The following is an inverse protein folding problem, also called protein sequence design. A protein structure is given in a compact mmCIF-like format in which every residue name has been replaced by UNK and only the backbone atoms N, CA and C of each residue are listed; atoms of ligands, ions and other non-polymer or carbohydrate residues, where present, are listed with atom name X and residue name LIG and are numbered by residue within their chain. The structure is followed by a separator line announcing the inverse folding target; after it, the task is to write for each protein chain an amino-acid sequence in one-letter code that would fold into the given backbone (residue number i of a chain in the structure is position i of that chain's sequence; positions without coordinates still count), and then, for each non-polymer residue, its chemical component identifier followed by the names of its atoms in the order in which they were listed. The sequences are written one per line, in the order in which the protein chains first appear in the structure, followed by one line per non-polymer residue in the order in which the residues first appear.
data_IF_362825473160
#
_entry.id   IF_362825473160
#
_cell.length_a   1.000
_cell.length_b   1.000
_cell.length_c   1.000
_cell.angle_alpha   90.00
_cell.angle_beta   90.00
_cell.angle_gamma   90.00
#
_symmetry.space_group_name_H-M   'P 1'
#
loop_
_entity.id
_entity.type
_entity.pdbx_description
1 polymer ?
#
# COMPACT_ATOMS: atom_id res chain seq x y z
N UNK A 1 -27.59 -7.45 -2.62
CA UNK A 1 -29.01 -7.34 -2.52
C UNK A 1 -29.61 -6.57 -4.41
N UNK A 2 -29.23 -5.47 -4.57
CA UNK A 2 -29.61 -5.00 -5.32
C UNK A 2 -29.56 -6.13 -6.90
N UNK A 3 -28.46 -6.69 -7.53
CA UNK A 3 -28.60 -7.11 -8.63
C UNK A 3 -29.52 -8.61 -8.47
N UNK A 4 -29.05 -9.51 -7.06
CA UNK A 4 -29.69 -10.93 -7.35
C UNK A 4 -31.01 -11.37 -5.97
N UNK A 5 -31.97 -9.99 -5.16
CA UNK A 5 -32.77 -10.27 -4.65
C UNK A 5 -33.74 -11.15 -4.71
N UNK A 6 -34.10 -10.96 -6.00
CA UNK A 6 -35.08 -11.75 -6.56
C UNK A 6 -34.94 -13.15 -7.13
N UNK A 7 -33.86 -14.11 -6.38
CA UNK A 7 -33.42 -15.17 -6.50
C UNK A 7 -33.60 -15.90 -5.05
N UNK A 8 -33.89 -14.91 -4.38
CA UNK A 8 -34.00 -15.18 -2.81
C UNK A 8 -35.28 -15.46 -2.51
N UNK A 9 -35.67 -15.99 -1.07
CA UNK A 9 -36.85 -16.78 -0.56
C UNK A 9 -37.01 -15.10 0.50
N UNK A 10 -38.61 -14.71 0.74
CA UNK A 10 -38.62 -13.11 1.00
C UNK A 10 -38.09 -13.53 2.46
N UNK A 11 -38.12 -14.22 3.60
CA UNK A 11 -37.78 -14.67 4.79
C UNK A 11 -36.02 -14.38 4.68
N UNK A 12 -35.66 -15.06 3.95
CA UNK A 12 -33.80 -14.77 3.84
C UNK A 12 -33.81 -13.39 3.56
N UNK A 13 -34.08 -12.91 2.74
CA UNK A 13 -34.20 -11.51 2.14
C UNK A 13 -34.45 -10.12 3.66
N UNK A 14 -35.32 -10.47 4.09
CA UNK A 14 -35.86 -10.10 5.83
C UNK A 14 -34.40 -10.08 6.64
N UNK A 15 -34.27 -11.45 7.06
CA UNK A 15 -33.11 -11.73 7.73
C UNK A 15 -31.28 -10.89 7.18
N UNK A 16 -31.32 -10.97 5.40
CA UNK A 16 -30.32 -10.32 5.29
C UNK A 16 -30.09 -8.81 5.51
N UNK A 17 -31.21 -8.17 5.50
CA UNK A 17 -31.47 -6.96 5.61
C UNK A 17 -31.31 -6.73 7.36
N UNK A 18 -31.68 -7.66 8.11
CA UNK A 18 -31.63 -6.92 9.72
C UNK A 18 -30.25 -7.65 9.78
N UNK A 19 -29.30 -8.49 9.31
CA UNK A 19 -28.29 -8.56 9.34
C UNK A 19 -26.96 -7.33 9.42
N UNK A 20 -27.41 -7.03 7.77
CA UNK A 20 -26.64 -5.73 7.74
C UNK A 20 -27.17 -4.43 8.42
N UNK A 21 -27.99 -4.03 9.12
CA UNK A 21 -28.28 -3.43 9.81
C UNK A 21 -27.78 -3.64 11.36
N UNK A 22 -27.60 -4.58 12.06
CA UNK A 22 -26.56 -4.86 12.82
C UNK A 22 -25.13 -5.11 13.01
N UNK A 23 -24.91 -5.13 11.94
CA UNK A 23 -23.06 -5.30 11.36
C UNK A 23 -22.66 -3.48 11.06
N UNK A 24 -23.95 -2.50 10.53
CA UNK A 24 -23.56 -1.49 10.49
C UNK A 24 -23.27 -0.22 11.68
N UNK A 25 -25.09 -0.52 12.25
CA UNK A 25 -24.85 -0.67 13.97
C UNK A 25 -24.02 -0.86 14.42
N UNK A 26 -23.18 -1.56 14.90
CA UNK A 26 -21.57 -2.48 15.67
C UNK A 26 -20.68 -1.54 15.21
N UNK A 27 -20.39 -1.47 13.44
CA UNK A 27 -19.24 -0.83 12.76
C UNK A 27 -19.44 1.15 13.96
N UNK A 28 -20.99 1.41 13.76
CA UNK A 28 -21.10 3.11 14.32
C UNK A 28 -20.16 3.16 15.55
N UNK A 29 -20.07 1.87 16.51
CA UNK A 29 -19.57 2.44 17.71
C UNK A 29 -17.82 2.56 17.41
N UNK A 30 -16.80 1.94 16.51
CA UNK A 30 -15.71 2.17 16.50
C UNK A 30 -14.82 3.61 16.13
N UNK A 31 -14.29 4.04 17.11
CA UNK A 31 -14.32 5.01 17.13
C UNK A 31 -12.35 5.53 17.60
N UNK A 32 -11.98 5.97 16.90
CA UNK A 32 -10.18 5.60 16.44
C UNK A 32 -9.96 6.73 18.00
N UNK A 33 -9.07 6.61 18.84
CA UNK A 33 -8.68 6.77 20.01
C UNK A 33 -9.25 6.68 21.47
N UNK A 34 -10.88 5.95 21.32
CA UNK A 34 -12.10 5.45 21.77
C UNK A 34 -11.57 3.83 22.54
N UNK A 35 -11.02 3.57 23.32
CA UNK A 35 -10.81 2.38 24.04
C UNK A 35 -9.61 1.72 23.04
N UNK A 36 -9.04 2.20 22.74
CA UNK A 36 -7.77 1.86 21.63
C UNK A 36 -8.10 1.29 20.26
N UNK A 37 -9.53 2.16 19.95
CA UNK A 37 -9.80 1.62 18.58
C UNK A 37 -8.46 2.38 17.83
N UNK A 38 -8.77 1.85 16.13
CA UNK A 38 -7.61 2.21 15.35
C UNK A 38 -8.59 2.95 13.67
N UNK A 39 -10.04 3.00 14.09
CA UNK A 39 -10.97 3.18 12.86
C UNK A 39 -10.82 4.79 12.80
N UNK A 40 -9.88 5.58 12.28
CA UNK A 40 -9.88 6.94 12.25
C UNK A 40 -10.31 7.33 10.67
N UNK A 41 -10.57 8.24 9.72
CA UNK A 41 -10.49 8.31 8.52
C UNK A 41 -9.63 8.21 7.81
N UNK A 42 -8.38 8.35 8.53
CA UNK A 42 -6.83 8.44 7.63
C UNK A 42 -7.09 6.74 7.30
N UNK A 43 -7.58 5.67 7.97
CA UNK A 43 -7.34 4.36 7.97
C UNK A 43 -8.24 3.63 6.80
N UNK A 44 -8.61 5.03 5.55
CA UNK A 44 -8.88 4.73 4.12
C UNK A 44 -9.80 3.35 3.77
N UNK A 45 -9.54 2.17 4.01
CA UNK A 45 -10.16 1.24 3.27
C UNK A 45 -11.19 0.41 4.45
N UNK A 46 -11.23 1.08 5.69
CA UNK A 46 -12.39 0.34 6.48
C UNK A 46 -13.25 1.42 6.53
N UNK A 47 -12.74 2.54 6.40
CA UNK A 47 -12.92 4.15 6.46
C UNK A 47 -14.31 4.29 5.19
N UNK A 48 -13.61 3.86 3.98
CA UNK A 48 -14.63 3.89 3.05
C UNK A 48 -15.81 2.80 2.89
N UNK A 49 -15.05 1.71 3.51
CA UNK A 49 -16.33 0.57 3.73
C UNK A 49 -17.46 0.79 4.84
N UNK A 50 -17.41 1.61 5.76
CA UNK A 50 -18.09 1.82 6.65
C UNK A 50 -19.00 2.70 5.79
N UNK A 51 -18.48 3.98 5.08
CA UNK A 51 -19.12 5.10 4.74
C UNK A 51 -20.24 4.24 3.43
N UNK A 52 -20.10 3.61 2.69
CA UNK A 52 -20.66 2.70 1.71
C UNK A 52 -21.73 2.15 2.90
N UNK A 53 -21.43 1.30 3.82
CA UNK A 53 -22.61 0.25 4.86
C UNK A 53 -23.21 1.01 5.06
N UNK A 54 -23.39 2.30 6.40
CA UNK A 54 -23.94 3.30 6.74
C UNK A 54 -24.86 3.70 5.97
N UNK A 55 -24.28 4.51 4.49
CA UNK A 55 -24.95 5.05 3.61
C UNK A 55 -26.43 3.96 2.88
N UNK A 56 -25.78 2.53 2.28
CA UNK A 56 -26.58 2.04 2.03
C UNK A 56 -27.43 1.56 2.87
N UNK A 57 -27.02 0.91 3.97
CA UNK A 57 -28.18 0.40 5.01
C UNK A 57 -29.30 1.50 5.50
N UNK A 58 -28.60 2.89 5.97
CA UNK A 58 -29.41 3.83 6.27
C UNK A 58 -30.60 4.28 5.46
N UNK A 59 -30.29 3.70 4.21
CA UNK A 59 -31.48 4.29 3.00
C UNK A 59 -31.88 3.04 2.78
N UNK A 60 -31.96 2.09 3.04
CA UNK A 60 -32.14 0.19 2.65
C UNK A 60 -33.35 0.83 3.99
N UNK A 61 -33.84 0.99 4.76
CA UNK A 61 -33.93 0.83 6.63
C UNK A 61 -34.80 1.44 6.90
N UNK A 62 -34.68 2.70 6.17
CA UNK A 62 -34.97 4.08 6.27
C UNK A 62 -35.28 5.08 7.85
N UNK A 63 -33.57 4.81 7.97
CA UNK A 63 -33.03 4.91 9.03
C UNK A 63 -32.64 6.21 9.11
N UNK A 64 -32.96 7.66 9.18
CA UNK A 64 -32.60 8.68 9.37
C UNK A 64 -31.62 9.03 10.22
N UNK A 65 -31.19 8.34 11.20
CA UNK A 65 -30.00 8.85 11.72
C UNK A 65 -28.35 8.26 11.22
N UNK A 66 -28.43 6.97 10.60
CA UNK A 66 -27.75 6.12 10.10
C UNK A 66 -27.27 7.00 8.66
N UNK A 67 -28.24 7.45 8.60
CA UNK A 67 -28.45 8.01 6.68
C UNK A 67 -27.64 9.20 7.02
N UNK A 68 -27.40 10.06 8.13
CA UNK A 68 -27.07 10.94 8.64
C UNK A 68 -25.65 10.83 9.07
N UNK A 69 -25.11 9.97 10.14
CA UNK A 69 -23.81 9.74 10.16
C UNK A 69 -22.95 8.90 9.03
N UNK A 70 -23.55 8.41 7.56
CA UNK A 70 -23.07 8.01 6.62
C UNK A 70 -22.94 9.20 5.82
N UNK A 71 -23.61 10.17 6.00
CA UNK A 71 -23.18 11.19 5.09
C UNK A 71 -21.98 12.07 5.94
N UNK A 72 -21.86 12.45 7.18
CA UNK A 72 -20.89 12.99 7.87
C UNK A 72 -19.41 12.29 7.68
N UNK A 73 -19.61 10.63 7.89
CA UNK A 73 -18.06 10.30 7.65
C UNK A 73 -18.10 10.03 6.21
N UNK A 74 -18.99 10.31 4.98
CA UNK A 74 -18.73 10.51 4.07
C UNK A 74 -17.79 11.95 4.14
N UNK A 75 -17.95 12.72 4.57
CA UNK A 75 -17.61 14.14 4.20
C UNK A 75 -16.45 14.42 4.98
N UNK A 76 -15.87 13.66 5.92
CA UNK A 76 -14.73 13.62 6.67
C UNK A 76 -13.68 12.60 6.33
N UNK A 77 -14.14 11.22 5.37
CA UNK A 77 -13.13 11.09 4.10
C UNK A 77 -12.68 11.54 2.98
N UNK A 78 -13.71 12.13 2.65
CA UNK A 78 -13.48 13.06 1.34
C UNK A 78 -12.36 14.66 1.45
N UNK A 79 -12.66 14.68 3.04
CA UNK A 79 -11.86 16.10 3.84
C UNK A 79 -10.24 15.72 3.95
N UNK A 80 -10.05 14.01 3.89
CA UNK A 80 -8.59 14.07 4.21
C UNK A 80 -8.45 13.14 3.15
N UNK A 81 -8.93 12.68 2.15
CA UNK A 81 -8.49 12.93 0.82
C UNK A 81 -8.25 13.68 0.02
N UNK A 82 -8.91 14.99 -0.43
CA UNK A 82 -8.60 16.38 -0.60
C UNK A 82 -7.62 17.04 -0.50
N UNK A 83 -7.03 16.53 0.80
CA UNK A 83 -5.57 17.66 1.18
C UNK A 83 -4.57 17.09 0.10
N UNK A 84 -4.40 16.30 -0.48
CA UNK A 84 -3.55 15.93 -1.22
C UNK A 84 -3.72 14.84 -2.49
N UNK A 85 -5.22 14.75 -2.57
CA UNK A 85 -5.69 13.40 -3.66
C UNK A 85 -5.40 12.03 -3.35
N UNK A 86 -4.91 11.66 -2.42
CA UNK A 86 -4.20 10.21 -2.12
C UNK A 86 -5.46 9.62 -1.11
N UNK A 87 -4.98 8.62 -1.19
CA UNK A 87 -5.39 8.03 -0.10
C UNK A 87 -4.37 7.93 0.94
N UNK A 88 -5.20 8.10 2.78
CA UNK A 88 -3.77 8.71 3.26
C UNK A 88 -3.07 7.02 4.09
N UNK A 89 -3.78 6.04 3.79
CA UNK A 89 -3.51 5.06 3.98
C UNK A 89 -2.57 4.45 2.32
N UNK A 90 -1.70 5.25 2.21
CA UNK A 90 -1.07 5.22 0.58
C UNK A 90 -0.43 3.60 0.33
N UNK A 91 -0.68 3.55 -0.93
CA UNK A 91 0.35 3.02 -1.93
C UNK A 91 0.45 1.35 -1.38
N UNK A 92 -0.58 0.81 -1.25
CA UNK A 92 -0.65 -0.38 -0.74
C UNK A 92 -1.78 -1.79 -1.99
N UNK A 93 -0.83 -2.56 -2.20
CA UNK A 93 -1.39 -3.72 -3.29
C UNK A 93 -2.82 -4.32 -2.85
N UNK A 94 -2.99 -4.97 -1.95
CA UNK A 94 -4.24 -4.75 -0.79
C UNK A 94 -5.10 -3.89 -0.69
N UNK A 95 -4.65 -2.98 0.57
CA UNK A 95 -5.28 -1.80 0.81
C UNK A 95 -6.37 -0.90 -0.53
N UNK A 96 -5.60 -0.51 -1.19
CA UNK A 96 -5.84 0.76 -2.52
C UNK A 96 -6.50 -0.81 -3.62
N UNK A 97 -6.83 -1.67 -3.17
CA UNK A 97 -7.36 -2.66 -4.07
C UNK A 97 -8.80 -2.51 -3.40
N UNK A 98 -8.72 -2.71 -1.89
CA UNK A 98 -10.12 -2.74 -1.40
C UNK A 98 -10.56 -1.47 -0.90
N UNK A 99 -9.82 -0.02 -1.08
CA UNK A 99 -10.84 0.97 -1.02
C UNK A 99 -10.99 1.33 -2.77
N UNK A 100 -10.79 0.99 -3.52
CA UNK A 100 -11.38 0.94 -5.37
C UNK A 100 -12.61 0.11 -4.54
N UNK A 101 -12.31 -0.78 -4.57
CA UNK A 101 -13.90 -2.14 -4.32
C UNK A 101 -14.94 -0.52 -3.55
N UNK A 102 -14.54 -0.79 -2.50
CA UNK A 102 -15.43 0.30 -1.63
C UNK A 102 -16.25 1.11 -2.41
N UNK A 103 -15.26 2.09 -2.57
CA UNK A 103 -15.49 3.54 -3.94
C UNK A 103 -16.62 2.89 -4.86
N UNK A 104 -16.30 1.76 -5.30
CA UNK A 104 -16.81 1.41 -6.79
C UNK A 104 -18.75 1.13 -6.01
N UNK A 105 -18.31 0.91 -4.77
CA UNK A 105 -20.60 0.62 -4.57
C UNK A 105 -21.22 2.01 -4.25
N UNK A 106 -20.53 2.59 -4.69
CA UNK A 106 -20.98 4.37 -4.79
C UNK A 106 -22.12 4.29 -5.95
N UNK A 107 -22.31 3.43 -6.78
CA UNK A 107 -23.49 3.31 -7.84
C UNK A 107 -25.00 2.20 -7.16
N UNK A 108 -24.80 2.10 -6.21
CA UNK A 108 -25.71 1.28 -5.69
C UNK A 108 -26.43 2.45 -4.35
N UNK A 109 -26.19 3.72 -3.63
CA UNK A 109 -26.17 4.32 -3.01
C UNK A 109 -27.75 5.26 -3.43
N UNK A 110 -28.03 6.29 -2.69
CA UNK A 110 -29.01 7.03 -3.00
C UNK A 110 -28.02 8.32 -3.52
N UNK A 111 -28.69 8.72 -4.51
CA UNK A 111 -28.48 9.69 -5.99
C UNK A 111 -28.20 11.23 -5.33
N UNK A 112 -28.38 11.23 -3.46
CA UNK A 112 -28.38 12.71 -3.06
C UNK A 112 -27.24 12.27 -1.32
N UNK A 113 -27.11 11.14 -1.59
CA UNK A 113 -25.62 10.64 -0.74
C UNK A 113 -24.80 11.58 -0.86
N UNK A 114 -23.79 12.06 0.16
CA UNK A 114 -22.90 13.22 -0.15
C UNK A 114 -21.51 12.64 -1.07
N UNK A 115 -21.38 11.22 -0.96
CA UNK A 115 -20.10 10.19 -1.77
C UNK A 115 -20.50 10.00 -3.29
N UNK A 116 -21.67 10.29 -3.63
CA UNK A 116 -22.35 9.80 -5.04
C UNK A 116 -21.89 10.73 -5.89
N UNK A 117 -21.70 11.83 -5.12
CA UNK A 117 -20.89 12.99 -6.50
C UNK A 117 -19.35 12.83 -6.21
N UNK A 118 -18.55 12.66 -5.09
CA UNK A 118 -17.11 12.33 -5.30
C UNK A 118 -16.68 10.90 -5.38
N UNK A 119 -16.67 10.00 -5.34
CA UNK A 119 -16.19 8.69 -5.32
C UNK A 119 -15.95 8.53 -6.86
N UNK A 120 -16.10 8.88 -8.05
CA UNK A 120 -15.93 9.00 -9.08
C UNK A 120 -14.59 9.63 -9.59
N UNK A 121 -14.57 10.77 -8.81
CA UNK A 121 -13.52 11.37 -9.26
C UNK A 121 -12.28 11.05 -8.19
N UNK A 122 -12.30 10.30 -7.12
CA UNK A 122 -11.48 9.73 -6.06
C UNK A 122 -10.96 8.42 -6.54
N UNK A 123 -12.33 7.78 -7.33
CA UNK A 123 -11.44 6.40 -8.16
C UNK A 123 -10.87 7.07 -9.27
N UNK A 124 -10.87 7.55 -9.95
CA UNK A 124 -9.82 8.32 -10.91
C UNK A 124 -8.83 8.74 -10.35
N UNK A 125 -8.55 9.75 -9.32
CA UNK A 125 -6.80 10.32 -9.25
C UNK A 125 -6.43 8.77 -8.03
N UNK A 126 -7.06 7.82 -7.52
CA UNK A 126 -6.32 6.68 -6.95
C UNK A 126 -5.78 5.78 -8.32
N UNK A 127 -6.23 5.71 -9.67
CA UNK A 127 -5.91 5.14 -10.38
C UNK A 127 -4.86 5.72 -11.67
N UNK A 128 -4.88 7.32 -11.04
CA UNK A 128 -3.72 8.29 -11.84
C UNK A 128 -2.66 7.43 -11.15
N UNK A 129 -2.33 7.49 -9.62
CA UNK A 129 -1.27 6.85 -9.13
C UNK A 129 -0.82 5.95 -8.98
N UNK A 130 -2.14 4.78 -9.09
CA UNK A 130 -1.43 3.31 -9.89
C UNK A 130 -0.57 3.50 -10.87
N UNK A 131 -1.07 3.92 -12.04
CA UNK A 131 -0.59 3.88 -13.50
C UNK A 131 1.02 4.15 -13.17
N UNK A 132 1.07 5.25 -11.99
CA UNK A 132 2.92 5.66 -11.67
C UNK A 132 3.29 4.30 -10.69
N UNK A 133 3.05 4.29 -9.91
CA UNK A 133 4.08 3.39 -8.51
C UNK A 133 3.72 1.80 -9.53
N UNK A 134 2.78 1.04 -10.32
CA UNK A 134 2.59 0.16 -10.82
C UNK A 134 3.53 -0.13 -12.00
N UNK A 135 4.32 -1.57 -11.95
CA UNK A 135 5.25 -1.59 -12.80
C UNK A 135 5.13 -2.92 -13.75
N UNK A 136 4.61 -2.87 -14.92
CA UNK A 136 3.82 -4.18 -15.25
C UNK A 136 5.33 -5.34 -15.36
N UNK A 137 6.86 -4.88 -15.60
CA UNK A 137 7.52 -5.65 -16.22
C UNK A 137 8.02 -6.63 -15.33
N UNK A 138 7.59 -6.12 -13.72
CA UNK A 138 7.75 -6.88 -12.45
C UNK A 138 6.36 -7.22 -11.90
N UNK A 139 5.43 -6.52 -12.13
CA UNK A 139 3.80 -7.37 -11.68
C UNK A 139 3.57 -6.84 -10.29
N UNK A 140 4.91 -5.93 -10.18
CA UNK A 140 4.44 -4.88 -8.60
C UNK A 140 4.09 -3.74 -8.56
N UNK A 141 2.88 -3.10 -7.38
CA UNK A 141 3.09 -1.64 -7.04
C UNK A 141 4.08 -1.26 -6.48
N UNK A 142 5.14 -0.80 -6.97
CA UNK A 142 6.49 -0.33 -6.62
C UNK A 142 6.19 0.16 -5.39
N UNK A 143 7.32 0.65 -4.76
CA UNK A 143 8.00 1.14 -3.21
C UNK A 143 7.30 2.58 -3.05
N UNK A 144 7.43 3.74 -1.73
CA UNK A 144 7.12 2.78 -0.81
C UNK A 144 5.87 2.54 -0.30
N UNK A 145 6.09 1.97 0.77
CA UNK A 145 4.19 1.27 1.19
C UNK A 145 4.23 1.55 2.41
N UNK A 146 3.36 2.26 2.79
CA UNK A 146 2.43 2.14 3.97
C UNK A 146 2.12 0.58 4.44
N UNK A 147 1.71 0.08 3.43
CA UNK A 147 1.97 -1.22 4.18
C UNK A 147 1.49 -2.01 3.13
N UNK A 148 2.79 -2.76 3.45
CA UNK A 148 3.49 -3.75 2.22
C UNK A 148 3.22 -5.30 3.04
N UNK A 149 2.51 -5.98 2.14
CA UNK A 149 1.81 -7.45 1.87
C UNK A 149 2.28 -8.12 0.99
N UNK A 150 3.17 -8.94 0.58
CA UNK A 150 3.11 -9.31 -0.61
C UNK A 150 3.62 -8.53 -1.84
N UNK A 151 5.41 -8.52 -2.44
CA UNK A 151 5.72 -7.74 -3.03
C UNK A 151 5.49 -7.96 -4.62
N UNK A 152 5.28 -9.17 -4.85
CA UNK A 152 5.19 -9.93 -5.91
C UNK A 152 3.63 -10.10 -6.06
N UNK A 153 2.87 -9.37 -7.33
CA UNK A 153 1.13 -9.87 -7.19
C UNK A 153 1.20 -11.02 -8.09
N UNK A 154 2.66 -11.83 -8.48
CA UNK A 154 2.12 -12.98 -8.83
C UNK A 154 2.55 -14.55 -8.08
N UNK A 155 3.21 -14.23 -6.78
CA UNK A 155 2.90 -14.58 -5.68
C UNK A 155 2.15 -14.59 -4.54
N UNK A 156 1.70 -13.26 -4.16
CA UNK A 156 0.57 -12.90 -3.11
C UNK A 156 -0.35 -12.14 -3.79
N UNK A 157 -1.72 -13.00 -3.36
CA UNK A 157 -3.03 -12.05 -3.80
C UNK A 157 -3.27 -10.58 -3.32
N UNK A 158 -2.86 -9.86 -4.28
CA UNK A 158 -3.31 -8.58 -3.90
C UNK A 158 -5.00 -7.91 -4.09
N UNK A 159 -5.67 -7.78 -3.64
CA UNK A 159 -7.11 -6.91 -4.14
C UNK A 159 -6.91 -6.01 -5.66
N UNK A 160 -5.53 -5.25 -5.52
CA UNK A 160 -4.81 -4.33 -6.60
C UNK A 160 -5.21 -5.26 -8.09
N UNK A 161 -3.92 -6.27 -7.85
CA UNK A 161 -3.78 -7.26 -8.84
C UNK A 161 -4.86 -7.92 -9.39
N UNK A 162 -5.96 -8.07 -8.90
CA UNK A 162 -7.10 -8.69 -9.30
C UNK A 162 -8.42 -7.56 -10.11
N UNK A 163 -8.11 -6.15 -9.33
CA UNK A 163 -8.55 -5.01 -10.31
C UNK A 163 -7.80 -5.00 -11.30
N UNK A 164 -6.34 -4.90 -11.50
CA UNK A 164 -5.59 -4.69 -13.10
C UNK A 164 -5.91 -5.81 -13.96
N UNK A 165 -6.06 -6.90 -13.27
CA UNK A 165 -6.40 -8.09 -14.52
C UNK A 165 -7.56 -7.63 -14.90
N UNK A 166 -8.94 -7.27 -14.15
CA UNK A 166 -9.89 -7.26 -14.59
C UNK A 166 -10.24 -6.35 -15.96
N UNK A 167 -9.18 -5.42 -15.84
CA UNK A 167 -8.94 -3.94 -16.79
C UNK A 167 -7.83 -4.54 -18.15
N UNK A 168 -7.08 -5.20 -17.75
CA UNK A 168 -6.16 -5.20 -19.06
C UNK A 168 -5.91 -6.80 -19.25
N UNK A 169 -6.64 -7.88 -18.42
CA UNK A 169 -6.52 -9.08 -19.01
C UNK A 169 -5.08 -9.86 -18.23
N UNK A 170 -4.68 -10.52 -19.10
CA UNK A 170 -3.80 -11.30 -18.65
C UNK A 170 -3.57 -12.97 -17.90
N UNK A 171 -4.77 -13.19 -18.00
CA UNK A 171 -5.02 -14.70 -17.53
C UNK A 171 -4.19 -16.03 -18.61
N UNK A 172 -4.53 -15.91 -20.06
CA UNK A 172 -3.94 -17.01 -20.65
C UNK A 172 -3.14 -16.45 -21.00
N UNK A 173 -2.12 -15.42 -21.16
CA UNK A 173 -1.00 -15.61 -21.22
C UNK A 173 0.04 -15.60 -20.01
N UNK A 174 -0.37 -15.74 -18.79
CA UNK A 174 0.37 -15.59 -17.89
C UNK A 174 0.80 -14.02 -17.45
N UNK A 175 0.57 -13.27 -17.85
CA UNK A 175 0.82 -11.67 -17.64
C UNK A 175 0.40 -10.95 -16.49
N UNK A 176 -0.96 -11.68 -16.38
CA UNK A 176 -1.98 -11.18 -14.42
C UNK A 176 -1.12 -11.09 -13.70
N UNK A 177 -1.54 -9.76 -13.12
CA UNK A 177 -0.62 -9.59 -11.69
C UNK A 177 -1.57 -10.32 -10.78
N UNK A 178 -1.70 -11.45 -10.75
CA UNK A 178 -2.12 -12.63 -9.68
C UNK A 178 -1.47 -13.93 -9.74
N UNK A 179 -1.91 -14.40 -8.56
CA UNK A 179 -1.05 -16.04 -8.32
C UNK A 179 -1.88 -16.89 -9.15
N UNK A 180 -1.44 -17.74 -10.35
CA UNK A 180 -1.83 -18.11 -11.36
C UNK A 180 -1.38 -19.93 -10.85
N UNK A 181 -1.86 -20.73 -10.25
CA UNK A 181 -3.00 -21.09 -10.07
C UNK A 181 -3.50 -20.63 -8.66
N UNK A 182 -4.47 -19.81 -8.43
CA UNK A 182 -4.97 -19.06 -7.18
C UNK A 182 -4.42 -19.80 -5.66
N UNK A 183 -4.80 -20.92 -5.42
CA UNK A 183 -4.66 -21.29 -4.01
C UNK A 183 -3.10 -21.78 -4.07
N UNK A 184 -1.98 -21.57 -5.11
CA UNK A 184 -0.41 -21.63 -4.97
C UNK A 184 -0.21 -20.31 -3.98
N UNK A 185 -0.59 -19.09 -4.29
CA UNK A 185 -0.40 -17.65 -3.86
C UNK A 185 -0.64 -17.63 -2.07
N UNK A 186 0.60 -16.53 -1.85
CA UNK A 186 0.16 -16.00 -0.42
C UNK A 186 -0.95 -15.71 -0.22
N UNK A 187 -1.94 -15.37 0.72
CA UNK A 187 -3.10 -14.15 0.95
C UNK A 187 -4.51 -14.79 -0.04
N UNK A 188 -4.20 -16.14 -0.82
CA UNK A 188 -5.09 -16.41 -1.42
C UNK A 188 -6.56 -16.40 -1.30
N UNK A 189 -6.98 -16.16 -0.07
CA UNK A 189 -8.44 -16.29 1.25
C UNK A 189 -9.04 -15.27 0.29
N UNK A 190 -8.45 -13.70 0.46
CA UNK A 190 -8.86 -12.79 -0.62
C UNK A 190 -9.12 -12.26 -1.99
N UNK A 191 -9.27 -13.86 -2.34
CA UNK A 191 -9.71 -13.98 -3.93
C UNK A 191 -10.98 -14.13 -3.46
N UNK A 192 -11.92 -14.01 -2.55
CA UNK A 192 -13.42 -14.06 -2.45
C UNK A 192 -14.09 -12.71 -3.25
N UNK A 193 -12.82 -11.79 -2.79
CA UNK A 193 -13.37 -10.59 -3.63
C UNK A 193 -13.54 -10.61 -5.46
N UNK A 194 -13.56 -11.58 -5.85
CA UNK A 194 -12.88 -11.86 -7.82
C UNK A 194 -14.06 -11.87 -8.04
N UNK A 195 -15.74 -12.17 -7.34
CA UNK A 195 -16.46 -12.49 -8.27
C UNK A 195 -17.90 -11.03 -7.88
N UNK A 196 -17.18 -10.36 -6.98
CA UNK A 196 -17.80 -9.18 -6.57
C UNK A 196 -17.03 -8.14 -7.69
N UNK A 197 -16.12 -7.78 -7.60
CA UNK A 197 -15.44 -6.73 -9.33
C UNK A 197 -16.26 -6.64 -10.58
N UNK A 198 -16.26 -7.73 -10.81
CA UNK A 198 -17.54 -7.57 -12.50
C UNK A 198 -19.24 -6.77 -11.96
N UNK A 199 -19.69 -6.99 -10.66
CA UNK A 199 -20.45 -6.96 -10.35
C UNK A 199 -20.49 -4.98 -10.33
N UNK A 200 -19.13 -4.20 -9.86
CA UNK A 200 -19.14 -2.92 -9.94
C UNK A 200 -18.26 -2.24 -10.84
N UNK A 201 -17.63 -3.55 -11.76
CA UNK A 201 -16.98 -2.23 -12.47
C UNK A 201 -17.74 -1.33 -13.33
N UNK A 202 -19.15 -1.36 -13.24
CA UNK A 202 -20.16 -0.85 -14.30
C UNK A 202 -20.15 0.54 -13.92
N UNK A 203 -19.87 0.98 -12.21
CA UNK A 203 -19.68 2.13 -11.88
C UNK A 203 -18.10 2.82 -11.77
N UNK A 204 -17.06 2.06 -12.13
CA UNK A 204 -15.77 1.91 -11.71
C UNK A 204 -14.89 2.10 -13.12
N UNK A 205 -14.55 0.63 -13.82
CA UNK A 205 -13.89 1.03 -15.69
C UNK A 205 -13.90 2.47 -16.12
N UNK A 206 -14.94 2.98 -16.36
CA UNK A 206 -15.32 4.74 -17.01
C UNK A 206 -14.42 5.54 -16.50
N UNK A 207 -14.00 5.49 -15.09
CA UNK A 207 -13.24 6.40 -14.33
C UNK A 207 -12.09 6.09 -14.40
N UNK A 208 -11.67 5.12 -14.87
CA UNK A 208 -9.89 4.74 -14.60
C UNK A 208 -9.47 5.40 -16.80
N UNK A 209 -8.45 6.47 -16.57
CA UNK A 209 -8.22 6.91 -17.35
C UNK A 209 -7.70 6.05 -18.73
N UNK A 210 -7.26 6.47 -19.93
CA UNK A 210 -7.00 5.24 -20.74
C UNK A 210 -4.97 5.76 -20.64
N UNK A 211 -4.56 6.44 -20.13
CA UNK A 211 -3.34 6.42 -19.88
C UNK A 211 -2.97 5.72 -19.27
N UNK A 212 -3.68 5.40 -17.83
CA UNK A 212 -3.41 4.98 -16.60
C UNK A 212 -3.80 3.22 -17.07
N UNK A 213 -4.50 2.74 -18.67
CA UNK A 213 -4.33 1.46 -18.79
C UNK A 213 -3.50 1.19 -19.55
N UNK A 214 -2.69 2.05 -20.42
CA UNK A 214 -1.67 1.99 -21.34
C UNK A 214 -0.32 1.64 -20.18
N UNK A 215 -0.46 2.39 -19.17
CA UNK A 215 1.02 2.49 -18.07
C UNK A 215 0.11 1.00 -17.10
N UNK A 216 -0.38 0.41 -17.28
CA UNK A 216 -0.77 -0.84 -16.61
C UNK A 216 -0.04 -1.94 -17.68
N UNK A 217 0.20 -2.29 -19.00
CA UNK A 217 0.65 -3.06 -19.64
C UNK A 217 1.92 -3.01 -20.52
N UNK A 218 2.39 -1.35 -20.04
CA UNK A 218 3.72 -0.73 -20.31
C UNK A 218 4.56 -0.03 -19.64
N UNK A 219 5.99 -0.45 -19.45
CA UNK A 219 6.41 0.23 -18.20
C UNK A 219 7.54 1.36 -19.12
N UNK A 220 7.95 2.22 -18.54
CA UNK A 220 8.46 3.62 -19.04
C UNK A 220 9.55 3.96 -17.90
N UNK A 221 10.85 4.16 -18.53
CA UNK A 221 11.47 4.60 -17.32
C UNK A 221 10.98 6.28 -17.37
N UNK A 222 10.81 6.19 -15.48
CA UNK A 222 9.65 7.59 -15.13
C UNK A 222 10.01 7.70 -14.01
N UNK A 223 9.74 9.44 -13.14
CA UNK A 223 9.73 9.49 -11.64
C UNK A 223 8.33 10.45 -11.23
N UNK A 224 8.31 10.08 -10.02
CA UNK A 224 6.92 10.43 -9.38
C UNK A 224 6.97 10.78 -8.06
N UNK A 225 5.88 11.84 -7.95
CA UNK A 225 6.12 12.17 -6.44
C UNK A 225 4.28 12.54 -5.85
N UNK A 226 4.28 11.89 -4.87
CA UNK A 226 2.73 12.39 -4.21
C UNK A 226 2.94 12.75 -2.63
N UNK A 227 1.94 12.75 -2.19
CA UNK A 227 2.10 13.40 -0.51
C UNK A 227 0.68 12.83 0.03
N UNK A 228 1.04 12.63 1.39
CA UNK A 228 0.15 12.26 2.67
C UNK A 228 -0.20 12.41 3.49
N UNK A 229 -1.20 12.36 4.25
CA UNK A 229 -1.08 12.38 5.91
C UNK A 229 -2.13 11.50 6.54
N UNK A 230 -1.31 11.25 7.61
CA UNK A 230 -2.64 10.38 8.53
C UNK A 230 -2.69 11.05 10.19
N UNK A 231 -3.12 12.20 10.50
CA UNK A 231 -3.41 12.45 11.34
C UNK A 231 -4.27 11.09 12.50
N UNK A 232 -4.25 11.23 13.44
CA UNK A 232 -3.44 11.83 14.53
C UNK A 232 -1.94 11.69 14.70
N UNK A 233 -1.41 10.30 13.77
CA UNK A 233 0.01 10.11 13.94
C UNK A 233 0.73 10.95 13.01
N UNK A 234 0.61 11.52 12.15
CA UNK A 234 1.52 13.04 11.61
C UNK A 234 1.01 14.33 12.24
N UNK A 235 1.61 15.28 11.93
CA UNK A 235 1.51 16.76 11.49
C UNK A 235 0.62 16.83 9.92
N UNK A 236 -0.88 17.43 10.03
CA UNK A 236 -1.06 17.42 8.78
C UNK A 236 0.27 19.20 7.91
N UNK A 237 0.68 19.78 8.55
CA UNK A 237 1.75 20.79 8.27
C UNK A 237 2.69 20.20 7.68
N UNK A 238 3.11 18.71 8.29
CA UNK A 238 4.33 18.42 7.67
C UNK A 238 3.87 16.70 7.24
N UNK A 239 3.69 16.81 5.61
CA UNK A 239 2.47 15.81 5.15
C UNK A 239 3.95 14.84 4.80
N UNK A 240 3.40 13.52 4.71
CA UNK A 240 4.58 12.60 3.84
C UNK A 240 4.88 12.96 2.34
N UNK A 241 6.10 12.91 2.39
CA UNK A 241 6.45 12.75 0.87
C UNK A 241 7.21 11.74 0.14
N UNK A 242 6.59 11.17 -0.72
CA UNK A 242 6.78 9.79 -1.48
C UNK A 242 7.67 10.28 -2.69
N UNK A 243 8.72 9.57 -2.76
CA UNK A 243 9.99 9.79 -4.58
C UNK A 243 9.32 8.37 -4.97
N UNK A 244 9.19 8.21 -6.23
CA UNK A 244 9.60 7.10 -6.47
C UNK A 244 10.29 7.01 -8.17
N UNK A 245 11.09 6.03 -8.38
CA UNK A 245 11.74 5.62 -9.71
C UNK A 245 11.16 4.90 -10.22
N UNK A 246 10.74 4.65 -11.16
CA UNK A 246 10.33 3.62 -12.03
C UNK A 246 11.28 2.99 -13.44
N UNK A 247 11.38 2.06 -13.51
CA UNK A 247 11.48 1.55 -14.98
C UNK A 247 11.36 0.26 -15.54
N UNK A 248 11.45 -0.47 -16.45
CA UNK A 248 11.68 -1.85 -16.61
C UNK A 248 12.81 -2.48 -15.92
N UNK A 249 12.20 -3.82 -15.35
CA UNK A 249 12.48 -4.51 -14.59
C UNK A 249 12.74 -3.90 -13.38
N UNK A 250 12.81 -2.84 -12.95
CA UNK A 250 13.23 -1.94 -11.57
C UNK A 250 12.08 -1.06 -10.76
N UNK A 251 12.10 -1.26 -9.49
CA UNK A 251 11.61 0.00 -8.99
C UNK A 251 12.08 0.49 -7.74
N UNK A 252 11.99 1.77 -7.22
CA UNK A 252 12.62 2.31 -6.37
C UNK A 252 12.31 3.36 -5.50
N UNK A 253 11.95 3.53 -4.23
CA UNK A 253 10.75 4.38 -3.54
C UNK A 253 11.41 4.93 -2.17
N UNK A 254 11.19 5.87 -2.00
CA UNK A 254 12.00 6.34 -0.83
C UNK A 254 10.07 7.36 0.07
N UNK A 255 9.93 7.56 1.69
CA UNK A 255 9.14 8.33 2.40
C UNK A 255 9.74 9.32 3.06
N UNK A 256 9.91 10.39 2.94
CA UNK A 256 9.91 11.31 4.10
C UNK A 256 8.59 11.37 4.93
N UNK A 257 9.34 11.15 6.18
CA UNK A 257 8.09 10.98 7.18
C UNK A 257 8.45 11.62 8.71
N UNK A 258 7.41 12.75 9.12
CA UNK A 258 8.13 12.52 10.37
C UNK A 258 6.55 12.69 11.27
N UNK A 259 7.00 11.61 12.18
CA UNK A 259 5.53 10.72 12.87
C UNK A 259 6.19 10.69 13.99
N UNK A 260 4.75 10.40 15.24
CA UNK A 260 5.09 10.08 16.63
C UNK A 260 5.15 8.52 16.52
N UNK A 261 5.25 7.78 16.06
CA UNK A 261 5.56 6.18 15.94
C UNK A 261 6.05 5.94 15.54
N UNK A 262 7.11 4.71 15.11
CA UNK A 262 7.49 3.65 14.65
C UNK A 262 6.35 2.81 13.65
N UNK A 263 7.20 2.77 12.57
CA UNK A 263 5.45 2.09 11.53
C UNK A 263 4.43 2.57 11.17
N UNK A 264 4.46 3.70 11.08
CA UNK A 264 3.36 4.40 10.43
C UNK A 264 2.48 4.74 11.35
N UNK A 265 1.46 5.08 10.75
CA UNK A 265 -0.16 4.96 11.42
C UNK A 265 -0.67 3.67 12.25
N UNK A 266 0.04 2.84 11.21
CA UNK A 266 -0.31 1.15 11.28
C UNK A 266 0.16 0.81 12.50
N UNK A 267 1.16 1.56 13.03
CA UNK A 267 2.19 1.19 14.44
C UNK A 267 2.79 -0.71 13.71
N UNK A 268 2.66 -0.97 12.46
CA UNK A 268 3.70 -2.03 12.40
C UNK A 268 5.10 -1.92 11.51
N UNK A 269 5.99 -1.62 12.11
CA UNK A 269 7.36 -2.30 11.26
C UNK A 269 7.60 -2.76 10.44
N UNK A 270 6.55 -3.66 10.48
CA UNK A 270 6.94 -5.35 9.67
C UNK A 270 6.19 -4.72 8.17
N UNK A 271 5.32 -3.75 8.08
CA UNK A 271 4.42 -3.70 6.96
C UNK A 271 4.40 -2.36 6.38
N UNK A 272 5.21 -1.39 7.28
CA UNK A 272 5.32 0.17 6.99
C UNK A 272 7.00 -0.13 6.14
N UNK A 273 7.09 0.48 4.85
CA UNK A 273 8.35 -0.11 4.32
C UNK A 273 8.58 1.50 3.86
N UNK A 274 9.39 2.20 4.39
CA UNK A 274 9.29 3.65 3.67
C UNK A 274 10.86 3.67 2.48
N UNK A 275 11.40 2.71 2.51
CA UNK A 275 12.46 2.62 1.38
C UNK A 275 12.16 1.07 0.82
N UNK A 276 12.62 0.70 -0.46
CA UNK A 276 12.72 -0.10 -1.08
C UNK A 276 13.17 -0.49 -2.33
N UNK A 277 14.06 -0.96 -2.79
CA UNK A 277 14.54 -1.61 -4.59
C UNK A 277 13.69 -3.07 -4.53
N UNK A 278 13.06 -2.77 -5.25
CA UNK A 278 12.62 -4.20 -6.09
C UNK A 278 13.31 -4.34 -7.57
N UNK A 279 13.40 -5.35 -7.84
CA UNK A 279 14.23 -5.64 -9.11
C UNK A 279 13.82 -7.05 -9.76
N UNK A 280 13.73 -7.28 -11.04
CA UNK A 280 13.80 -8.36 -11.67
C UNK A 280 15.06 -8.66 -11.57
N UNK A 281 15.76 -10.26 -10.92
CA UNK A 281 16.97 -11.16 -11.45
C UNK A 281 17.37 -11.45 -12.60
N UNK A 282 16.03 -11.93 -13.30
CA UNK A 282 16.52 -12.49 -14.79
C UNK A 282 16.34 -13.59 -14.46
N UNK A 283 16.40 -14.60 -13.54
CA UNK A 283 15.68 -16.17 -13.50
C UNK A 283 14.42 -16.04 -13.94
N UNK A 284 14.04 -16.74 -14.25
CA UNK A 284 12.37 -16.79 -14.74
C UNK A 284 11.60 -18.11 -13.66
N UNK A 285 10.25 -17.49 -13.31
CA UNK A 285 9.76 -17.90 -12.42
C UNK A 285 10.38 -18.12 -11.08
N UNK A 286 10.50 -16.79 -10.81
CA UNK A 286 11.57 -16.80 -9.27
C UNK A 286 11.14 -15.47 -8.72
N UNK A 287 10.16 -14.27 -9.42
CA UNK A 287 9.25 -13.13 -9.16
C UNK A 287 9.97 -12.59 -8.64
N UNK A 288 10.46 -11.51 -7.89
CA UNK A 288 10.72 -10.31 -7.84
C UNK A 288 12.15 -10.16 -6.55
N UNK A 289 12.89 -9.86 -6.64
CA UNK A 289 13.98 -9.28 -5.13
C UNK A 289 13.94 -8.32 -4.97
N UNK A 290 14.31 -7.89 -3.75
CA UNK A 290 13.62 -7.41 -2.94
C UNK A 290 15.10 -6.45 -1.40
N UNK A 291 15.08 -5.30 -1.43
CA UNK A 291 15.71 -4.73 -0.21
C UNK A 291 14.89 -3.52 0.56
N UNK A 292 14.49 -4.04 1.36
CA UNK A 292 13.60 -2.99 2.27
C UNK A 292 14.14 -2.21 3.57
N UNK A 293 13.83 -0.77 3.73
CA UNK A 293 14.43 -0.02 4.95
C UNK A 293 13.33 -0.94 6.28
N UNK A 294 13.40 -1.63 7.33
CA UNK A 294 12.83 -1.69 8.46
C UNK A 294 13.08 -0.48 9.09
N UNK A 295 12.09 0.05 9.30
CA UNK A 295 11.48 1.51 10.08
C UNK A 295 12.25 1.03 11.80
N UNK A 296 13.11 1.66 11.78
CA UNK A 296 13.49 1.80 14.11
C UNK A 296 13.78 3.26 14.08
N UNK A 297 12.89 4.11 13.56
CA UNK A 297 12.69 5.60 13.87
C UNK A 297 11.45 5.76 13.44
N UNK A 298 10.90 6.71 14.25
CA UNK A 298 9.48 7.79 13.50
C UNK A 298 10.12 8.56 13.02
N UNK A 299 10.69 9.59 12.58
CA UNK A 299 11.59 10.33 11.92
C UNK A 299 12.07 10.00 10.70
N UNK A 300 11.80 9.87 9.63
CA UNK A 300 12.94 9.28 8.45
C UNK A 300 12.71 10.04 6.96
N UNK A 301 13.56 10.19 6.31
CA UNK A 301 13.90 10.74 5.49
C UNK A 301 14.79 9.76 4.42
N UNK A 302 13.50 9.19 3.46
CA UNK A 302 14.08 8.43 2.75
C UNK A 302 13.67 9.11 0.91
N UNK A 303 14.89 9.29 0.13
CA UNK A 303 14.39 10.28 -0.92
C UNK A 303 14.64 9.05 -2.23
N UNK A 304 14.07 8.80 -3.19
CA UNK A 304 14.68 7.88 -4.07
C UNK A 304 14.91 8.74 -5.40
N UNK A 305 15.91 8.25 -6.00
CA UNK A 305 15.79 9.47 -7.57
C UNK A 305 16.36 7.76 -8.55
N UNK A 306 16.69 8.51 -9.67
CA UNK A 306 17.05 7.51 -10.85
C UNK A 306 18.34 6.54 -10.38
N UNK A 307 19.16 6.77 -9.77
CA UNK A 307 20.36 5.91 -9.68
C UNK A 307 20.74 5.77 -8.03
N UNK A 308 19.74 6.44 -6.56
CA UNK A 308 20.11 5.72 -5.83
C UNK A 308 18.72 6.31 -4.76
N UNK A 309 18.63 5.19 -3.22
CA UNK A 309 17.89 5.84 -2.32
C UNK A 309 19.36 6.56 -1.36
N UNK A 310 18.07 7.91 -0.68
CA UNK A 310 19.33 8.18 0.51
C UNK A 310 18.30 8.08 1.94
N UNK A 311 18.78 7.39 2.61
CA UNK A 311 18.07 7.39 3.77
C UNK A 311 18.99 8.24 5.02
N UNK A 312 18.03 9.22 5.66
CA UNK A 312 18.56 9.81 6.96
C UNK A 312 17.48 9.53 8.11
N UNK A 313 17.57 9.28 9.47
CA UNK A 313 17.06 9.31 10.70
C UNK A 313 17.21 10.55 11.00
N UNK A 314 16.31 12.02 10.66
CA UNK A 314 15.92 13.39 11.14
C UNK A 314 15.94 13.18 12.69
N UNK A 315 15.91 14.56 13.22
CA UNK A 315 15.66 15.00 14.45
C UNK A 315 13.89 15.26 14.09
N UNK A 316 12.81 14.32 14.83
CA UNK A 316 11.70 15.26 14.61
C UNK A 316 11.36 16.64 14.91
N UNK A 317 10.43 16.84 14.02
CA UNK A 317 10.22 18.50 14.35
C UNK A 317 8.85 18.89 15.04
N UNK A 318 7.45 17.74 14.36
CA UNK A 318 6.72 17.92 15.08
C UNK A 318 6.49 17.40 15.71
N UNK A 319 7.63 16.06 16.41
CA UNK A 319 7.24 15.25 18.24
C UNK A 319 8.62 15.24 18.70
N UNK A 320 9.23 16.56 18.79
CA UNK A 320 10.55 16.39 19.33
C UNK A 320 10.69 15.51 20.92
N UNK A 321 9.08 15.33 21.39
CA UNK A 321 9.45 14.50 23.00
C UNK A 321 9.21 13.57 22.93
N UNK A 322 8.22 13.52 21.64
CA UNK A 322 7.76 11.67 21.92
C UNK A 322 8.59 10.78 20.50
N UNK A 323 9.26 11.35 19.97
CA UNK A 323 9.99 10.68 18.59
C UNK A 323 10.96 9.46 19.10
N UNK A 324 10.55 8.58 18.45
CA UNK A 324 11.38 7.03 18.29
C UNK A 324 13.36 7.94 17.77
N UNK A 325 13.81 7.93 18.77
CA UNK A 325 15.44 7.81 18.18
C UNK A 325 15.95 6.97 17.76
N UNK A 326 16.76 6.50 16.59
CA UNK A 326 17.78 5.07 16.41
C UNK A 326 18.78 5.67 15.76
N UNK A 327 19.72 4.81 16.30
CA UNK A 327 21.34 5.02 15.68
C UNK A 327 21.46 3.49 14.90
N UNK A 328 20.52 3.04 14.59
CA UNK A 328 20.71 1.27 13.94
C UNK A 328 19.79 1.37 12.73
N UNK A 329 20.44 1.56 11.32
CA UNK A 329 19.39 1.62 10.10
C UNK A 329 19.15 -0.37 9.81
N UNK A 330 18.09 -0.59 9.32
CA UNK A 330 18.68 -2.30 8.94
C UNK A 330 17.91 -2.47 8.03
N UNK A 331 18.76 -3.20 7.20
CA UNK A 331 17.51 -3.45 5.66
C UNK A 331 17.74 -5.14 5.64
N UNK A 332 16.13 -5.19 5.34
CA UNK A 332 15.66 -6.65 5.27
C UNK A 332 15.81 -6.74 3.62
N UNK A 333 16.19 -8.27 3.07
CA UNK A 333 16.87 -8.29 2.48
C UNK A 333 16.43 -9.90 1.68
N UNK A 334 15.86 -10.11 0.20
CA UNK A 334 15.61 -11.76 -0.09
C UNK A 334 15.00 -11.56 -1.41
N UNK A 335 14.91 -12.64 -1.93
CA UNK A 335 14.33 -13.02 -3.52
C UNK A 335 15.24 -12.90 -5.05
N UNK A 336 16.26 -13.87 -4.44
CA UNK A 336 17.21 -14.08 -5.70
C UNK A 336 17.28 -15.58 -5.69
N UNK A 337 16.98 -16.27 -5.62
CA UNK A 337 17.06 -18.06 -5.97
C UNK A 337 17.97 -18.60 -6.24
N UNK A 338 18.58 -18.89 -5.63
CA UNK A 338 20.08 -20.00 -6.14
C UNK A 338 20.98 -18.91 -5.85
N UNK A 339 21.09 -17.62 -4.89
CA UNK A 339 22.46 -17.14 -4.98
C UNK A 339 22.55 -17.01 -3.65
N UNK A 340 23.91 -17.76 -2.94
CA UNK A 340 24.25 -17.66 -1.71
C UNK A 340 25.23 -16.46 -1.13
N UNK A 341 24.36 -15.33 -0.47
CA UNK A 341 25.73 -14.29 0.05
C UNK A 341 27.17 -14.30 1.15
N UNK A 342 27.84 -13.78 0.10
CA UNK A 342 28.92 -13.43 1.27
C UNK A 342 28.68 -12.90 2.15
N UNK A 343 29.27 -14.04 3.31
CA UNK A 343 29.23 -12.88 4.75
C UNK A 343 29.70 -11.60 4.38
N UNK A 344 30.49 -10.86 3.86
CA UNK A 344 31.15 -9.73 3.77
C UNK A 344 30.21 -8.64 2.84
N UNK A 345 29.11 -9.13 2.16
CA UNK A 345 28.27 -8.67 1.23
C UNK A 345 28.53 -6.72 1.86
N UNK A 346 28.70 -6.17 0.94
CA UNK A 346 28.85 -4.91 0.26
C UNK A 346 30.13 -4.26 1.67
N UNK A 347 30.86 -5.36 2.59
CA UNK A 347 31.74 -4.69 3.32
C UNK A 347 32.48 -3.77 2.59
N UNK A 348 32.91 -3.85 1.57
CA UNK A 348 33.46 -2.90 0.65
C UNK A 348 32.97 -1.64 -0.11
N UNK A 349 31.83 -1.69 0.41
CA UNK A 349 30.64 -0.43 -0.21
C UNK A 349 29.94 -0.56 -1.55
N UNK A 350 30.62 -1.94 -2.11
CA UNK A 350 29.43 -2.45 -3.41
C UNK A 350 29.75 -3.79 -3.08
N UNK A 351 28.13 -4.87 -4.19
CA UNK A 351 27.98 -5.64 -4.37
C UNK A 351 27.13 -5.84 -6.13
N UNK A 352 27.86 -6.50 -6.93
CA UNK A 352 26.90 -7.19 -7.95
C UNK A 352 26.27 -8.63 -7.89
N UNK A 353 25.15 -8.50 -7.92
CA UNK A 353 24.15 -9.81 -7.52
C UNK A 353 23.20 -9.61 -9.07
N UNK A 354 22.42 -10.77 -9.12
CA UNK A 354 21.96 -11.07 -10.11
C UNK A 354 20.77 -10.36 -10.25
N UNK A 355 20.97 -9.33 -12.08
CA UNK A 355 20.08 -8.46 -12.18
C UNK A 355 20.35 -7.13 -11.57
N UNK A 356 21.24 -7.06 -10.56
CA UNK A 356 21.82 -5.38 -10.11
C UNK A 356 22.93 -5.62 -8.91
N UNK A 357 23.40 -4.13 -9.76
CA UNK A 357 24.64 -3.76 -9.13
C UNK A 357 24.47 -2.23 -7.98
N UNK A 358 25.00 -2.49 -6.53
CA UNK A 358 24.72 -1.99 -5.44
C UNK A 358 25.60 -1.52 -5.11
N UNK A 359 25.91 -0.06 -5.05
CA UNK A 359 26.74 0.36 -3.53
C UNK A 359 26.16 1.38 -2.63
N UNK A 360 27.13 1.91 -1.41
CA UNK A 360 26.74 2.03 -0.27
C UNK A 360 27.68 3.04 -0.03
N UNK A 361 27.39 4.30 0.22
CA UNK A 361 28.05 5.59 1.38
C UNK A 361 27.24 5.77 2.15
N UNK A 362 28.29 5.54 3.62
CA UNK A 362 27.36 5.74 4.68
C UNK A 362 28.16 6.26 5.93
N UNK A 363 28.19 7.25 6.90
CA UNK A 363 28.44 7.78 8.00
C UNK A 363 28.31 6.68 9.25
N UNK A 364 27.76 5.73 9.24
CA UNK A 364 28.11 4.61 9.90
C UNK A 364 28.81 3.50 9.94
N UNK A 365 28.96 2.32 10.64
CA UNK A 365 29.32 1.34 10.47
C UNK A 365 28.53 0.35 10.15
N UNK A 366 29.04 -1.09 9.16
CA UNK A 366 28.51 -2.10 8.88
C UNK A 366 28.65 -2.64 10.09
N UNK A 367 27.99 -3.78 10.57
CA UNK A 367 28.04 -4.54 11.81
C UNK A 367 28.01 -6.11 11.29
N UNK A 368 26.48 -6.10 10.49
CA UNK A 368 26.07 -7.55 10.96
C UNK A 368 25.39 -7.99 9.24
N UNK A 369 26.10 -8.77 8.60
CA UNK A 369 24.60 -9.25 7.90
C UNK A 369 24.65 -10.90 7.58
N UNK A 370 22.94 -11.31 7.95
CA UNK A 370 22.80 -12.29 8.42
C UNK A 370 21.47 -12.86 8.02
N UNK A 371 21.55 -14.32 7.52
CA UNK A 371 20.59 -14.95 7.32
C UNK A 371 19.50 -15.10 8.46
N UNK A 372 18.18 -14.60 8.49
CA UNK A 372 16.80 -14.56 9.53
C UNK A 372 16.49 -15.68 9.63
N UNK A 373 16.27 -15.98 10.91
CA UNK A 373 15.34 -17.07 11.51
C UNK A 373 13.82 -16.46 11.45
N UNK A 374 13.46 -15.55 11.20
CA UNK A 374 12.28 -14.75 11.04
C UNK A 374 12.11 -14.62 9.94
N UNK A 375 10.45 -14.67 9.56
CA UNK A 375 9.93 -13.87 8.50
C UNK A 375 9.20 -12.68 8.36
N UNK A 376 9.45 -11.93 7.35
CA UNK A 376 8.86 -10.50 6.82
C UNK A 376 7.59 -10.78 5.76
N UNK A 377 6.73 -10.77 6.25
CA UNK A 377 5.20 -11.00 5.60
C UNK A 377 5.12 -12.63 4.83
N UNK A 378 5.41 -13.34 6.01
CA UNK A 378 6.01 -15.02 5.47
C UNK A 378 7.23 -15.16 4.13
N UNK A 379 8.24 -14.20 4.27
CA UNK A 379 9.49 -14.33 3.81
C UNK A 379 10.18 -14.48 4.43
N UNK A 380 11.25 -15.14 4.46
CA UNK A 380 12.65 -15.49 4.97
C UNK A 380 13.78 -14.22 4.56
N UNK A 381 14.32 -13.29 5.35
CA UNK A 381 15.24 -12.83 4.78
C UNK A 381 16.59 -12.59 5.19
N UNK A 382 17.06 -12.04 4.27
CA UNK A 382 18.87 -11.93 5.42
C UNK A 382 18.56 -9.60 5.73
N UNK A 383 18.87 -9.82 7.12
CA UNK A 383 19.36 -8.87 7.56
C UNK A 383 21.16 -7.95 7.64
N UNK A 384 20.57 -6.77 7.01
CA UNK A 384 21.73 -6.10 6.78
C UNK A 384 21.76 -4.71 7.66
N UNK A 385 22.61 -4.48 8.82
CA UNK A 385 22.67 -3.66 9.63
C UNK A 385 24.11 -2.74 9.50
N UNK A 386 23.36 -1.01 9.68
CA UNK A 386 24.51 -0.11 10.08
C UNK A 386 23.78 0.27 11.21
N UNK A 387 25.25 0.65 12.09
CA UNK A 387 25.31 1.35 13.42
C UNK A 387 26.12 2.50 13.45
N UNK A 388 25.33 3.43 13.74
CA UNK A 388 25.91 5.26 14.13
C UNK A 388 26.62 5.59 15.42
N UNK A 389 27.32 5.82 15.36
CA UNK A 389 28.14 7.01 16.18
C UNK A 389 28.49 7.82 16.32
N UNK A 390 27.88 8.99 17.66
CA UNK A 390 28.42 10.41 17.28
C UNK A 390 27.15 11.32 17.25
N UNK A 391 27.27 12.27 17.46
CA UNK A 391 26.29 13.59 17.00
C UNK A 391 25.88 13.82 15.26
N UNK A 392 25.84 12.89 14.66
CA UNK A 392 25.99 13.68 12.98
C UNK A 392 24.20 12.68 13.01
N UNK A 393 23.10 13.22 12.25
CA UNK A 393 22.54 12.43 11.14
C UNK A 393 23.05 11.13 10.62
N UNK A 394 22.61 10.34 11.80
CA UNK A 394 22.51 8.66 10.20
C UNK A 394 22.13 9.19 9.18
N UNK A 395 23.10 8.67 8.33
CA UNK A 395 22.71 8.65 6.77
C UNK A 395 23.22 7.22 6.06
N UNK A 396 22.81 6.77 5.27
CA UNK A 396 22.92 5.67 4.28
C UNK A 396 22.28 5.95 2.89
N UNK A 397 23.22 5.80 1.95
CA UNK A 397 22.63 6.02 0.91
C UNK A 397 23.08 4.65 -0.43
N UNK A 398 21.89 3.94 -0.63
CA UNK A 398 22.18 2.68 -1.67
C UNK A 398 21.97 3.54 -3.00
N UNK A 399 22.94 2.87 -3.73
CA UNK A 399 23.32 3.20 -5.13
C UNK A 399 22.52 1.90 -5.82
N UNK A 400 22.17 2.10 -6.90
CA UNK A 400 21.35 1.08 -7.75
C UNK A 400 21.94 1.19 -9.05
N UNK A 401 21.89 -0.04 -9.79
CA UNK A 401 21.96 0.17 -11.31
C UNK A 401 21.27 -1.35 -12.21
N UNK A 402 20.14 -1.12 -12.85
CA UNK A 402 19.85 -2.90 -13.35
C UNK A 402 21.16 -2.99 -14.18
N UNK A 403 21.19 -4.57 -14.60
CA UNK A 403 22.11 -5.26 -15.20
C UNK A 403 21.51 -5.96 -16.06
#
# INVERSE_FOLDING_TARGET
MEEFQHLLAPDLVSLMKESMYNATVGDGYRVGGFHDDNLYPVYSNPWYMRVMSATYVGNMMKDANMTHWGNVWASEAITEFDRHGTLSEYNSGTYTGVSLYALSLWGYMPKNSTIVSRAPGIITKIWEDVGFFYNPTIHSLGPPWDRAYGYDMQFYFGILGAQITGLVGGISDGTAPIPLPLPAGGHYEDAAVIPLLPLTSKFHDKYVPKSVIAKLTASKSEFHTAQAASPPFEDIANPRNYTMWKQPGLSAGGVQIDGNVVGGAARNPGAFVPASIIWQTGVEGTGVSWLNLYPTSSSISAIATSSNITITYPPSKSFPANASISNIISLAFNGIYGFDFPADFLASGSAEIPGLKLTVETNGNRTKFLYGEATLNDQKYYNLTYTFTGPETPRLVLGFEKV
#
